data_IF_912829147133
#
_entry.id   IF_912829147133
#
_cell.length_a   1.000
_cell.length_b   1.000
_cell.length_c   1.000
_cell.angle_alpha   90.00
_cell.angle_beta   90.00
_cell.angle_gamma   90.00
#
_symmetry.space_group_name_H-M   'P 1'
#
loop_
_entity.id
_entity.type
_entity.pdbx_description
1 polymer ?
#
# COMPACT_ATOMS: atom_id res chain seq x y z
N UNK A 1 -23.67 16.30 17.67
CA UNK A 1 -23.31 16.68 15.82
C UNK A 1 -23.54 16.01 14.84
N UNK A 2 -24.51 15.83 13.72
CA UNK A 2 -24.43 14.90 12.95
C UNK A 2 -23.12 15.15 11.61
N UNK A 3 -22.95 14.10 11.86
CA UNK A 3 -21.12 13.80 10.57
C UNK A 3 -21.75 14.74 9.34
N UNK A 4 -20.73 15.14 9.03
CA UNK A 4 -20.49 15.78 7.69
C UNK A 4 -20.50 14.82 6.66
N UNK A 5 -21.55 15.27 5.33
CA UNK A 5 -21.00 14.31 4.10
C UNK A 5 -19.49 14.53 3.14
N UNK A 6 -19.42 13.43 2.59
CA UNK A 6 -18.15 13.31 1.86
C UNK A 6 -18.42 14.67 0.54
N UNK A 7 -17.59 15.24 0.10
CA UNK A 7 -17.54 16.23 -1.19
C UNK A 7 -16.76 15.56 -2.01
N UNK A 8 -17.66 14.65 -3.18
CA UNK A 8 -16.97 13.89 -4.34
C UNK A 8 -16.64 15.08 -5.44
N UNK A 9 -16.63 16.11 -5.55
CA UNK A 9 -16.54 17.42 -6.39
C UNK A 9 -14.94 17.15 -7.23
N UNK A 10 -14.11 16.62 -6.41
CA UNK A 10 -12.45 16.48 -7.30
C UNK A 10 -12.47 14.94 -7.11
N UNK A 11 -11.30 14.30 -8.20
CA UNK A 11 -11.17 13.14 -8.27
C UNK A 11 -10.42 12.79 -7.28
N UNK A 12 -10.73 11.66 -6.53
CA UNK A 12 -10.16 11.00 -5.61
C UNK A 12 -8.91 9.96 -6.52
N UNK A 13 -7.69 10.45 -5.44
CA UNK A 13 -6.32 9.53 -6.01
C UNK A 13 -5.78 9.34 -4.62
N UNK A 14 -5.55 8.02 -4.33
CA UNK A 14 -4.30 7.34 -3.40
C UNK A 14 -3.21 7.56 -3.61
N UNK A 15 -2.60 8.21 -2.79
CA UNK A 15 -1.05 8.48 -3.16
C UNK A 15 -0.36 7.52 -1.48
N UNK A 16 0.90 7.66 -1.35
CA UNK A 16 1.61 7.11 -0.05
C UNK A 16 3.26 7.77 -0.06
N UNK A 17 3.67 7.49 0.88
CA UNK A 17 5.06 8.07 0.98
C UNK A 17 5.96 6.09 1.08
N UNK A 18 6.86 6.27 0.35
CA UNK A 18 7.96 4.91 0.69
C UNK A 18 9.27 5.14 0.98
N UNK A 19 9.67 4.65 0.77
CA UNK A 19 11.01 4.44 1.34
C UNK A 19 11.95 3.88 2.36
N UNK A 20 13.14 4.08 2.52
CA UNK A 20 14.12 3.62 3.67
C UNK A 20 13.13 4.32 5.30
N UNK A 21 13.92 3.68 6.22
CA UNK A 21 13.77 4.09 7.26
C UNK A 21 14.52 5.67 7.41
N UNK A 22 14.57 6.02 8.98
CA UNK A 22 14.87 7.49 8.76
C UNK A 22 15.53 8.30 7.82
N UNK A 23 14.79 8.25 6.21
CA UNK A 23 14.84 9.19 5.21
C UNK A 23 13.63 10.34 5.65
N UNK A 24 12.26 10.18 6.24
CA UNK A 24 12.24 11.50 6.67
C UNK A 24 9.99 10.88 6.26
N UNK A 25 9.80 9.95 5.57
CA UNK A 25 8.49 10.07 5.23
C UNK A 25 7.54 10.57 6.23
N UNK A 26 7.45 9.95 7.49
CA UNK A 26 6.30 10.73 8.51
C UNK A 26 6.43 12.21 8.26
N UNK A 27 7.87 12.48 8.51
CA UNK A 27 7.62 13.67 8.48
C UNK A 27 7.67 14.75 7.16
N UNK A 28 7.91 14.01 5.85
CA UNK A 28 7.51 14.82 4.92
C UNK A 28 5.47 14.83 4.73
N UNK A 29 5.15 13.72 5.29
CA UNK A 29 3.55 13.69 5.36
C UNK A 29 3.33 14.41 6.24
N UNK A 30 3.47 15.02 7.09
CA UNK A 30 2.83 15.94 7.86
C UNK A 30 3.46 17.64 7.51
N UNK A 31 4.68 17.57 7.11
CA UNK A 31 4.69 18.70 5.92
C UNK A 31 3.94 18.95 4.80
N UNK A 32 3.84 18.05 4.28
CA UNK A 32 2.56 18.46 2.98
C UNK A 32 1.15 18.70 3.71
N UNK A 33 1.05 18.17 4.81
CA UNK A 33 -0.23 18.64 5.64
C UNK A 33 -0.27 20.15 6.28
N UNK A 34 0.79 20.14 6.69
CA UNK A 34 0.77 21.60 6.98
C UNK A 34 1.06 22.44 6.50
N UNK A 35 2.01 22.56 5.29
CA UNK A 35 1.83 23.42 3.83
C UNK A 35 0.47 23.84 3.45
N UNK A 36 0.05 22.73 3.29
CA UNK A 36 -1.40 22.53 2.52
C UNK A 36 -2.78 23.12 3.41
N UNK A 37 -2.32 23.34 4.76
CA UNK A 37 -3.23 23.74 5.81
C UNK A 37 -3.68 24.74 5.91
N UNK A 38 -1.94 25.96 5.43
CA UNK A 38 -2.01 27.12 5.29
C UNK A 38 -2.64 27.90 4.44
N UNK A 39 -3.06 27.04 3.26
CA UNK A 39 -3.83 27.27 2.25
C UNK A 39 -5.14 26.53 1.86
N UNK A 40 -5.74 26.26 3.49
CA UNK A 40 -7.10 26.22 3.71
C UNK A 40 -7.58 24.67 2.76
N UNK A 41 -6.41 23.72 2.56
CA UNK A 41 -6.64 22.76 1.41
C UNK A 41 -6.54 21.33 2.37
N UNK A 42 -6.19 21.42 3.42
CA UNK A 42 -6.19 20.29 4.52
C UNK A 42 -6.41 20.59 5.80
N UNK A 43 -6.38 19.57 6.79
CA UNK A 43 -6.69 19.91 8.12
C UNK A 43 -4.76 19.75 8.93
N UNK A 44 -4.81 20.42 9.87
CA UNK A 44 -3.17 20.37 10.40
C UNK A 44 -3.38 18.92 10.90
N UNK A 45 -2.34 18.03 10.41
CA UNK A 45 -1.62 17.33 11.15
C UNK A 45 -0.51 17.03 11.48
N UNK A 46 0.01 16.90 12.88
CA UNK A 46 1.21 17.07 13.32
C UNK A 46 1.59 15.43 13.17
N UNK A 47 3.70 15.57 13.47
CA UNK A 47 4.00 14.25 13.35
C UNK A 47 3.59 13.26 14.51
N UNK A 48 3.08 13.71 15.97
CA UNK A 48 2.65 13.02 16.80
C UNK A 48 1.27 12.39 16.10
N UNK A 49 0.55 12.66 15.62
CA UNK A 49 -0.92 12.61 15.27
C UNK A 49 -1.07 11.58 14.17
N UNK A 50 -0.06 11.53 13.33
CA UNK A 50 0.56 10.38 12.48
C UNK A 50 1.05 9.21 12.72
N UNK A 51 2.02 9.03 13.68
CA UNK A 51 2.63 8.14 14.31
C UNK A 51 1.79 7.92 15.49
N UNK A 52 1.04 7.75 16.19
CA UNK A 52 0.13 7.75 17.36
C UNK A 52 0.54 6.54 18.09
N UNK A 53 0.71 5.22 17.53
CA UNK A 53 0.62 4.47 18.39
C UNK A 53 2.06 4.32 19.26
N UNK A 54 1.94 4.17 21.05
CA UNK A 54 2.53 4.15 21.86
C UNK A 54 3.79 3.55 21.67
N UNK A 55 4.05 2.22 20.96
CA UNK A 55 5.50 1.76 20.51
C UNK A 55 6.19 2.80 19.51
N UNK A 56 5.05 3.27 18.62
CA UNK A 56 5.74 3.92 17.86
C UNK A 56 6.36 5.46 18.21
N UNK A 57 5.92 6.15 18.94
CA UNK A 57 6.69 6.98 19.57
C UNK A 57 7.22 6.94 20.22
N UNK A 58 7.78 5.67 20.73
CA UNK A 58 8.83 4.98 21.84
C UNK A 58 10.34 5.05 20.71
N UNK A 59 9.59 4.30 20.22
CA UNK A 59 10.75 3.74 18.85
C UNK A 59 11.42 4.70 17.62
N UNK A 60 10.51 5.87 18.23
CA UNK A 60 10.62 6.77 16.69
C UNK A 60 10.58 6.20 14.84
N UNK A 61 9.90 5.27 15.23
CA UNK A 61 9.75 4.52 13.91
C UNK A 61 8.58 4.55 13.33
N UNK A 62 7.70 4.40 12.16
CA UNK A 62 6.62 3.99 11.70
C UNK A 62 6.10 2.58 11.76
N UNK A 63 5.33 2.09 12.46
CA UNK A 63 4.80 0.25 11.83
C UNK A 63 3.84 0.05 11.88
N UNK A 64 2.46 0.91 12.07
CA UNK A 64 1.71 0.52 11.42
C UNK A 64 1.42 1.87 9.78
N UNK A 65 0.32 1.31 8.75
CA UNK A 65 0.29 2.35 8.09
C UNK A 65 -0.97 3.67 8.81
N UNK A 66 -0.52 4.53 8.61
CA UNK A 66 -1.21 6.01 8.69
C UNK A 66 -1.72 6.35 7.21
N UNK A 67 -3.53 6.79 7.52
CA UNK A 67 -4.24 7.67 6.41
C UNK A 67 -4.11 8.96 6.87
N UNK A 68 -4.05 9.68 5.95
CA UNK A 68 -4.17 11.29 5.97
C UNK A 68 -5.11 11.94 5.14
N UNK A 69 -5.87 12.77 4.98
CA UNK A 69 -6.57 13.58 4.03
C UNK A 69 -6.08 14.80 3.72
N UNK A 70 -5.89 14.91 2.33
CA UNK A 70 -6.07 16.63 1.58
C UNK A 70 -6.20 16.63 0.60
N UNK A 71 -6.02 17.90 0.16
CA UNK A 71 -6.56 18.14 -1.25
C UNK A 71 -5.70 19.08 -2.05
N UNK A 72 -5.43 19.23 -3.43
CA UNK A 72 -4.85 20.44 -4.05
C UNK A 72 -5.91 21.14 -4.92
N UNK A 73 -5.52 22.23 -5.44
CA UNK A 73 -6.56 22.70 -6.67
C UNK A 73 -7.74 21.71 -7.00
N UNK A 74 -6.77 20.76 -7.80
CA UNK A 74 -7.27 19.97 -8.76
C UNK A 74 -7.74 18.47 -7.97
N UNK A 75 -7.35 17.95 -7.17
CA UNK A 75 -7.55 16.71 -7.03
C UNK A 75 -7.83 16.62 -4.76
N UNK A 76 -8.34 15.77 -4.37
CA UNK A 76 -8.75 15.08 -3.62
C UNK A 76 -7.53 13.98 -3.64
N UNK A 77 -6.73 13.54 -2.24
CA UNK A 77 -5.83 12.47 -1.61
C UNK A 77 -6.23 11.78 -0.62
N UNK A 78 -6.25 10.76 -0.66
CA UNK A 78 -6.19 9.66 0.37
C UNK A 78 -4.64 9.87 0.40
N UNK A 79 -3.64 9.96 1.51
CA UNK A 79 -2.08 9.39 1.71
C UNK A 79 -2.07 8.57 2.73
N UNK A 80 -1.24 7.53 2.85
CA UNK A 80 -1.11 6.52 2.91
C UNK A 80 0.17 6.39 3.37
N UNK A 81 0.81 6.81 4.84
CA UNK A 81 2.25 6.93 5.06
C UNK A 81 3.06 5.48 5.59
N UNK A 82 3.39 4.71 4.85
CA UNK A 82 4.00 3.87 4.92
C UNK A 82 4.93 3.41 6.22
N UNK A 83 5.31 2.45 6.85
CA UNK A 83 6.51 1.97 7.54
C UNK A 83 7.81 1.81 6.60
N UNK A 84 8.63 1.91 7.18
CA UNK A 84 9.97 2.01 6.01
C UNK A 84 10.85 0.96 6.18
N UNK A 85 10.55 0.31 7.58
CA UNK A 85 11.38 -0.99 8.64
C UNK A 85 11.41 -2.16 7.87
N UNK A 86 12.42 -2.79 8.12
CA UNK A 86 12.32 -4.45 7.56
C UNK A 86 11.40 -5.39 8.22
N UNK A 87 11.25 -4.95 9.75
CA UNK A 87 10.23 -5.96 10.45
C UNK A 87 8.75 -5.73 9.86
N UNK A 88 8.05 -4.56 9.01
CA UNK A 88 7.20 -4.01 8.99
C UNK A 88 6.39 -3.89 7.54
N UNK A 89 7.81 -4.63 6.80
CA UNK A 89 7.15 -5.25 5.46
C UNK A 89 5.91 -5.41 5.12
N UNK A 90 4.98 -6.23 5.65
CA UNK A 90 4.10 -6.71 5.67
C UNK A 90 2.68 -5.55 5.35
N UNK A 91 3.31 -4.63 6.58
CA UNK A 91 2.10 -3.38 6.58
C UNK A 91 2.13 -2.34 4.97
N UNK A 92 3.99 -2.27 5.14
CA UNK A 92 4.08 -1.19 3.57
C UNK A 92 3.32 -2.09 2.10
N UNK A 93 3.58 -3.48 1.83
CA UNK A 93 2.96 -4.21 1.11
C UNK A 93 1.42 -4.08 1.10
N UNK A 94 0.90 -4.34 2.08
CA UNK A 94 -0.60 -3.37 2.03
C UNK A 94 -1.02 -2.19 2.27
N UNK A 95 -0.17 -1.33 2.50
CA UNK A 95 -0.28 0.06 2.29
C UNK A 95 0.12 0.57 0.67
N UNK A 96 1.14 -0.23 0.02
CA UNK A 96 1.03 0.15 -1.04
C UNK A 96 0.38 -0.38 -2.70
N UNK A 97 -0.46 -1.61 -1.76
CA UNK A 97 -1.37 -2.04 -2.50
C UNK A 97 -2.53 -1.46 -2.93
N UNK A 98 -2.39 -0.33 -2.09
CA UNK A 98 -3.93 0.64 -2.19
C UNK A 98 -3.73 2.22 -3.00
N UNK A 99 -2.12 2.46 -3.33
CA UNK A 99 -1.84 3.32 -3.66
C UNK A 99 -1.52 3.58 -5.23
N UNK A 100 -2.56 4.66 -5.80
CA UNK A 100 -2.62 5.03 -7.34
C UNK A 100 -1.47 5.50 -8.19
N UNK A 101 -0.69 6.18 -6.93
CA UNK A 101 0.88 6.39 -7.05
C UNK A 101 1.82 6.12 -5.83
N UNK A 102 2.74 6.44 -5.66
CA UNK A 102 3.52 6.45 -4.62
C UNK A 102 4.94 7.99 -4.55
N UNK A 103 5.04 8.53 -3.25
CA UNK A 103 6.13 9.47 -3.52
C UNK A 103 7.80 8.79 -2.41
N UNK A 104 8.37 8.48 -3.54
CA UNK A 104 9.67 7.62 -2.82
C UNK A 104 10.63 9.06 -2.59
N UNK A 105 10.23 8.80 -0.81
CA UNK A 105 11.38 9.72 -0.10
C UNK A 105 12.83 9.01 0.27
N UNK A 106 13.73 9.70 -0.45
CA UNK A 106 14.99 9.39 -0.11
C UNK A 106 15.96 10.33 0.12
N UNK A 107 16.69 10.31 1.47
CA UNK A 107 17.80 10.95 2.20
C UNK A 107 19.03 11.75 0.94
N UNK A 108 19.06 12.35 0.83
CA UNK A 108 20.07 12.95 0.16
C UNK A 108 21.78 12.82 0.65
N UNK A 109 22.19 12.92 2.25
CA UNK A 109 22.68 12.44 2.97
C UNK A 109 22.90 10.88 2.40
N UNK A 110 22.25 10.07 2.70
CA UNK A 110 22.36 8.35 2.33
C UNK A 110 22.39 8.19 1.23
N UNK A 111 21.40 8.58 0.58
CA UNK A 111 21.30 7.92 -1.35
C UNK A 111 20.33 6.51 -0.82
N UNK A 112 19.84 6.22 -2.08
CA UNK A 112 19.20 4.83 -2.40
C UNK A 112 19.99 3.62 -1.29
N UNK A 113 19.04 3.13 -0.27
CA UNK A 113 19.14 2.16 0.64
C UNK A 113 18.49 0.99 0.37
N UNK A 114 19.18 -0.14 1.14
CA UNK A 114 18.49 -1.65 0.74
C UNK A 114 17.15 -1.73 0.71
N UNK A 115 16.35 -1.16 1.91
CA UNK A 115 15.02 -1.01 2.06
C UNK A 115 14.34 -0.04 0.73
N UNK A 116 14.96 1.08 0.27
CA UNK A 116 14.47 1.85 -0.79
C UNK A 116 14.74 0.71 -2.37
N UNK A 117 15.20 -0.12 -1.99
CA UNK A 117 15.20 -0.87 -3.29
C UNK A 117 14.33 -1.35 -2.84
N UNK A 118 14.06 -2.61 -1.94
CA UNK A 118 13.04 -3.34 -1.43
C UNK A 118 11.26 -2.60 -1.84
N UNK A 119 11.56 -1.38 -1.52
CA UNK A 119 10.01 -0.53 -1.81
C UNK A 119 9.92 -0.60 -2.70
N UNK A 120 10.51 0.13 -3.79
CA UNK A 120 10.45 0.11 -5.32
C UNK A 120 10.25 -1.04 -5.97
N UNK A 121 10.81 -2.86 -5.36
CA UNK A 121 10.86 -3.52 -6.06
C UNK A 121 9.16 -4.02 -5.41
N UNK A 122 8.57 -3.92 -4.54
CA UNK A 122 7.15 -3.91 -3.82
C UNK A 122 5.98 -3.17 -3.81
N UNK A 123 6.28 -1.83 -5.13
CA UNK A 123 5.56 -0.92 -5.16
C UNK A 123 5.03 -1.35 -6.87
N UNK A 124 6.12 -2.10 -7.79
CA UNK A 124 6.18 -2.49 -8.82
C UNK A 124 5.26 -3.54 -8.72
N UNK A 125 5.27 -4.71 -7.58
CA UNK A 125 4.95 -5.55 -7.68
C UNK A 125 3.53 -5.83 -7.34
N UNK A 126 2.57 -4.39 -6.56
CA UNK A 126 1.38 -4.30 -6.35
C UNK A 126 1.14 -3.60 -7.46
N UNK A 127 1.65 -2.92 -8.08
CA UNK A 127 0.72 -2.40 -10.23
C UNK A 127 0.78 -0.74 -9.16
N UNK A 128 1.12 -0.34 -8.36
CA UNK A 128 1.75 1.42 -8.70
C UNK A 128 2.13 1.81 -9.72
N UNK A 129 1.46 2.16 -10.61
CA UNK A 129 1.87 2.49 -11.79
C UNK A 129 3.26 3.60 -12.15
N UNK A 130 3.39 4.65 -11.29
CA UNK A 130 4.05 6.23 -11.14
C UNK A 130 5.26 6.60 -9.87
N UNK A 131 6.18 6.67 -9.93
CA UNK A 131 6.62 7.30 -8.53
C UNK A 131 7.08 8.61 -8.62
N UNK A 132 6.73 9.47 -8.12
CA UNK A 132 7.72 10.86 -8.03
C UNK A 132 8.65 10.64 -6.51
N UNK A 133 9.34 11.66 -6.78
CA UNK A 133 10.82 11.33 -5.68
C UNK A 133 10.71 12.72 -5.03
N UNK A 134 11.36 12.40 -3.66
CA UNK A 134 10.90 13.29 -2.68
C UNK A 134 12.76 13.35 -2.04
N UNK A 135 13.53 14.15 -2.53
CA UNK A 135 14.94 13.91 -2.19
C UNK A 135 15.17 15.18 -0.89
N UNK A 136 15.15 14.33 0.00
CA UNK A 136 15.23 15.16 1.40
C UNK A 136 16.04 15.01 2.26
N UNK A 137 16.26 16.28 2.88
CA UNK A 137 17.19 16.67 3.93
C UNK A 137 18.58 17.15 3.27
N UNK A 138 18.04 18.68 2.32
CA UNK A 138 18.64 18.61 0.88
C UNK A 138 19.73 19.90 1.87
N UNK A 139 18.85 20.22 2.80
CA UNK A 139 19.75 21.37 4.09
C UNK A 139 20.99 20.93 4.70
N UNK A 140 21.20 19.46 4.45
CA UNK A 140 22.32 18.83 5.11
C UNK A 140 23.73 18.60 3.94
N UNK A 141 22.90 18.90 2.87
CA UNK A 141 24.08 18.68 1.69
C UNK A 141 24.31 20.04 1.10
N UNK A 142 25.73 20.31 1.20
CA UNK A 142 26.48 21.96 0.91
C UNK A 142 26.65 21.74 -0.53
N UNK A 143 27.54 20.20 -0.88
CA UNK A 143 28.08 19.83 -2.30
C UNK A 143 26.79 19.85 -3.26
N UNK A 144 26.27 20.69 -4.41
CA UNK A 144 25.48 20.45 -5.31
C UNK A 144 25.70 18.94 -6.18
N UNK A 145 27.41 19.13 -6.59
CA UNK A 145 27.33 17.39 -7.02
C UNK A 145 27.23 16.16 -6.62
N UNK A 146 26.56 16.49 -5.45
CA UNK A 146 26.54 15.13 -4.15
C UNK A 146 24.93 15.19 -4.53
N UNK A 147 24.29 16.05 -4.79
CA UNK A 147 22.83 15.91 -4.98
C UNK A 147 22.20 15.69 -6.67
N UNK A 148 23.42 16.03 -7.23
CA UNK A 148 23.16 15.77 -8.57
C UNK A 148 23.83 13.96 -9.09
N UNK A 149 24.70 13.52 -7.93
CA UNK A 149 24.68 12.00 -7.72
C UNK A 149 24.05 11.15 -7.23
N UNK A 150 23.21 11.55 -5.93
CA UNK A 150 22.24 10.78 -5.60
C UNK A 150 20.94 10.84 -6.21
N UNK A 151 20.77 11.94 -7.22
CA UNK A 151 19.51 11.69 -8.09
C UNK A 151 19.74 10.99 -9.47
N UNK A 152 21.28 10.70 -9.33
CA UNK A 152 21.32 10.05 -10.83
C UNK A 152 21.46 8.24 -10.05
N UNK A 153 21.29 7.88 -9.02
CA UNK A 153 21.73 6.70 -8.19
C UNK A 153 19.98 6.27 -8.12
N UNK A 154 19.27 7.32 -7.94
CA UNK A 154 17.62 7.22 -7.66
C UNK A 154 17.11 6.56 -9.19
N UNK A 155 17.28 7.50 -10.20
CA UNK A 155 17.02 7.26 -11.72
C UNK A 155 17.40 5.84 -12.21
N UNK A 156 18.37 5.20 -11.86
CA UNK A 156 18.97 4.10 -11.96
C UNK A 156 18.33 3.17 -11.11
N UNK A 157 17.64 2.99 -10.06
CA UNK A 157 16.93 2.60 -9.04
C UNK A 157 15.77 2.41 -9.82
N UNK A 158 15.25 3.10 -10.24
CA UNK A 158 13.72 3.66 -11.27
C UNK A 158 13.37 2.79 -12.33
N UNK A 159 14.39 2.63 -12.71
CA UNK A 159 14.99 2.22 -14.23
C UNK A 159 14.86 0.74 -13.94
N UNK A 160 15.87 -0.18 -13.32
CA UNK A 160 15.84 -0.79 -12.72
C UNK A 160 14.58 -1.64 -12.63
N UNK A 161 13.88 -1.10 -12.34
CA UNK A 161 12.41 -1.95 -11.67
C UNK A 161 11.20 -1.38 -12.71
N UNK A 162 11.47 -1.07 -13.58
CA UNK A 162 10.98 -0.89 -14.79
C UNK A 162 10.30 0.76 -14.77
N UNK A 163 10.29 1.05 -14.19
CA UNK A 163 9.83 2.81 -13.77
C UNK A 163 10.87 3.91 -14.38
N UNK A 164 10.11 4.71 -15.13
CA UNK A 164 10.56 6.13 -16.43
C UNK A 164 11.37 6.47 -15.57
N UNK A 165 12.65 6.17 -15.09
CA UNK A 165 13.33 6.85 -14.06
C UNK A 165 13.89 8.28 -14.89
N UNK A 166 14.48 7.90 -16.20
CA UNK A 166 14.55 9.45 -16.81
C UNK A 166 13.61 10.49 -16.93
N UNK A 167 12.69 10.13 -16.58
CA UNK A 167 11.23 11.51 -16.78
C UNK A 167 10.58 11.34 -14.77
N UNK A 168 10.52 10.20 -14.16
CA UNK A 168 10.01 10.78 -13.01
C UNK A 168 10.64 11.93 -12.87
N UNK A 169 9.74 12.42 -12.15
CA UNK A 169 10.24 14.03 -11.17
C UNK A 169 10.63 13.44 -9.73
N UNK A 170 11.64 13.96 -9.78
CA UNK A 170 12.84 14.37 -8.68
C UNK A 170 12.81 16.01 -7.88
N UNK A 171 12.14 16.11 -6.67
CA UNK A 171 12.21 16.99 -6.05
C UNK A 171 13.32 17.17 -5.38
N UNK A 172 14.20 18.08 -4.68
CA UNK A 172 15.02 18.12 -4.19
C UNK A 172 14.61 19.43 -2.83
N UNK A 173 14.48 18.84 -2.16
CA UNK A 173 13.82 19.76 -0.47
C UNK A 173 14.13 19.12 1.03
N UNK A 174 13.56 20.14 1.78
CA UNK A 174 13.90 19.22 3.26
C UNK A 174 12.58 19.78 3.71
N UNK A 175 11.93 18.49 4.13
CA UNK A 175 10.74 17.99 4.98
C UNK A 175 10.76 18.93 6.29
N UNK A 176 12.02 18.52 6.95
CA UNK A 176 12.06 19.66 8.63
C UNK A 176 12.20 20.97 8.24
N UNK A 177 12.60 21.54 7.21
CA UNK A 177 12.61 22.96 7.24
C UNK A 177 11.25 23.74 6.61
N UNK A 178 10.77 22.83 5.77
CA UNK A 178 9.12 22.92 5.19
C UNK A 178 8.49 23.20 6.83
N UNK A 179 8.00 21.42 7.48
CA UNK A 179 7.40 21.89 8.83
C UNK A 179 7.79 23.03 9.43
N UNK A 180 9.17 24.02 9.92
CA UNK A 180 9.35 24.13 10.73
C UNK A 180 9.14 25.73 9.62
N UNK A 181 8.90 25.64 8.84
CA UNK A 181 8.04 26.92 7.81
C UNK A 181 8.95 27.78 6.98
N UNK A 182 9.65 27.21 7.09
CA UNK A 182 10.80 28.19 6.02
C UNK A 182 10.58 28.10 4.68
N UNK A 183 9.95 29.45 3.92
CA UNK A 183 9.38 29.99 2.49
C UNK A 183 9.85 28.63 1.74
N UNK A 184 11.44 28.71 1.64
CA UNK A 184 12.42 27.94 0.58
C UNK A 184 11.45 26.43 0.48
N UNK A 185 11.52 25.96 1.38
CA UNK A 185 10.86 24.46 1.45
C UNK A 185 9.87 24.12 1.20
N UNK A 186 8.97 25.21 2.06
CA UNK A 186 7.38 25.20 1.75
C UNK A 186 7.24 24.81 0.01
N UNK A 187 7.95 25.83 -0.13
CA UNK A 187 7.99 26.50 -2.03
C UNK A 187 8.12 24.58 -2.75
N UNK A 188 9.31 23.65 -2.18
CA UNK A 188 9.41 22.46 -2.69
C UNK A 188 8.83 21.58 -2.07
N UNK A 189 7.80 21.55 -1.50
CA UNK A 189 6.54 21.02 -0.80
C UNK A 189 5.54 21.22 -2.08
N UNK A 190 5.15 22.62 -2.06
CA UNK A 190 4.06 22.48 -3.21
C UNK A 190 4.28 21.93 -4.62
N UNK A 191 6.09 22.25 -4.84
CA UNK A 191 6.22 21.93 -6.42
C UNK A 191 6.01 20.33 -6.11
N UNK A 192 6.66 19.30 -4.97
CA UNK A 192 6.12 17.96 -5.21
C UNK A 192 4.42 18.08 -5.47
N UNK A 193 3.77 18.63 -5.20
CA UNK A 193 2.47 18.51 -5.17
C UNK A 193 2.05 18.64 -6.26
N UNK A 194 2.61 19.74 -7.32
CA UNK A 194 2.10 20.07 -8.50
C UNK A 194 2.82 18.63 -9.44
N UNK A 195 3.60 18.36 -9.17
CA UNK A 195 4.39 16.90 -9.70
C UNK A 195 3.36 15.69 -9.87
N UNK A 196 2.76 16.00 -8.21
CA UNK A 196 2.49 14.74 -8.19
C UNK A 196 0.70 14.65 -8.99
N UNK A 197 0.20 16.18 -8.65
CA UNK A 197 -0.67 16.17 -9.69
C UNK A 197 -0.70 15.86 -11.15
N UNK A 198 0.27 16.46 -11.86
CA UNK A 198 0.64 16.30 -13.26
C UNK A 198 1.11 14.88 -13.41
N UNK A 199 2.11 14.40 -12.71
CA UNK A 199 2.39 12.59 -13.32
C UNK A 199 1.46 11.86 -12.80
N UNK A 200 1.04 11.59 -11.89
CA UNK A 200 0.05 10.63 -11.63
C UNK A 200 -0.86 10.37 -12.57
N UNK A 201 -1.44 9.38 -13.31
CA UNK A 201 -2.57 9.29 -13.93
C UNK A 201 -3.64 9.74 -12.90
N UNK A 202 -4.81 9.78 -13.52
CA UNK A 202 -6.03 9.24 -12.85
C UNK A 202 -6.26 7.69 -12.90
N UNK A 203 -6.82 7.50 -11.58
CA UNK A 203 -6.91 5.96 -11.85
C UNK A 203 -8.17 5.45 -12.63
N UNK A 204 -8.39 4.34 -13.02
CA UNK A 204 -9.48 4.10 -13.78
C UNK A 204 -10.26 2.89 -12.98
N UNK A 205 -11.54 3.17 -12.13
CA UNK A 205 -12.33 2.51 -11.45
C UNK A 205 -12.90 1.33 -11.92
N UNK A 206 -13.11 0.18 -11.56
CA UNK A 206 -13.57 -0.99 -11.98
C UNK A 206 -15.21 -0.87 -11.04
N UNK A 207 -15.46 0.10 -11.24
CA UNK A 207 -17.03 0.22 -10.61
C UNK A 207 -18.01 -0.66 -11.07
N UNK A 208 -17.70 -0.99 -12.24
CA UNK A 208 -18.78 -2.57 -12.88
C UNK A 208 -18.73 -3.69 -12.45
N UNK A 209 -18.02 -3.82 -12.07
CA UNK A 209 -16.87 -5.60 -11.12
C UNK A 209 -17.97 -5.26 -9.79
N UNK A 210 -18.32 -6.96 -9.65
CA UNK A 210 -18.66 -7.46 -8.15
C UNK A 210 -18.14 -6.24 -7.42
N UNK A 211 -18.44 -5.66 -5.93
CA UNK A 211 -17.84 -5.17 -4.97
C UNK A 211 -16.91 -6.33 -4.19
N UNK A 212 -15.98 -5.63 -4.22
CA UNK A 212 -14.71 -6.42 -3.04
C UNK A 212 -14.11 -5.42 -2.75
N UNK A 213 -13.65 -5.95 -1.45
CA UNK A 213 -12.89 -5.00 -0.17
C UNK A 213 -12.05 -5.83 0.85
N UNK A 214 -10.77 -6.26 0.65
CA UNK A 214 -9.90 -6.28 1.43
C UNK A 214 -10.00 -5.93 2.91
N UNK A 215 -9.92 -6.45 3.60
CA UNK A 215 -9.92 -5.58 5.18
C UNK A 215 -8.36 -5.88 5.48
N UNK A 216 -8.04 -4.70 5.78
CA UNK A 216 -6.89 -4.62 7.17
C UNK A 216 -7.00 -3.82 8.28
N UNK A 217 -8.27 -3.50 8.62
CA UNK A 217 -8.25 -3.48 10.17
C UNK A 217 -9.61 -3.76 10.67
N UNK A 218 -9.66 -4.17 12.14
CA UNK A 218 -11.53 -4.44 12.54
C UNK A 218 -11.63 -3.89 13.29
N UNK A 219 -12.43 -3.04 13.60
CA UNK A 219 -12.93 -2.15 15.02
C UNK A 219 -14.32 -2.62 15.69
N UNK A 220 -14.18 -2.39 17.09
CA UNK A 220 -15.59 -2.47 17.50
C UNK A 220 -15.77 -1.21 17.85
N UNK A 221 -17.33 -0.40 17.46
CA UNK A 221 -17.75 0.66 18.15
C UNK A 221 -18.62 0.19 19.15
N UNK A 222 -18.76 0.73 20.26
CA UNK A 222 -20.03 0.17 21.38
C UNK A 222 -21.15 0.80 20.98
N UNK A 223 -22.16 0.41 20.95
CA UNK A 223 -23.42 0.54 20.58
C UNK A 223 -23.95 0.81 19.14
N UNK A 224 -23.08 0.42 18.17
CA UNK A 224 -22.70 0.40 16.55
C UNK A 224 -22.70 -0.93 15.90
N UNK A 225 -21.37 -1.17 16.76
CA UNK A 225 -21.23 -3.06 16.10
C UNK A 225 -19.65 -3.03 15.64
N UNK A 226 -19.72 -3.91 14.42
CA UNK A 226 -18.17 -4.37 14.16
C UNK A 226 -17.87 -3.08 12.79
N UNK A 227 -17.08 -2.47 13.11
CA UNK A 227 -16.27 -1.71 11.86
C UNK A 227 -15.31 -2.25 11.08
N UNK A 228 -15.20 -2.53 9.81
CA UNK A 228 -13.94 -2.84 9.33
C UNK A 228 -13.43 -2.01 8.16
N UNK A 229 -11.98 -2.07 7.73
CA UNK A 229 -11.65 -1.20 7.03
C UNK A 229 -10.90 -1.19 6.08
N UNK A 230 -10.66 -1.06 4.86
CA UNK A 230 -10.24 -1.13 3.63
C UNK A 230 -10.20 -0.43 2.80
N UNK A 231 -9.57 -0.59 1.41
CA UNK A 231 -9.96 0.15 0.08
C UNK A 231 -10.47 -0.89 -0.86
N UNK A 232 -11.54 -0.48 -1.01
CA UNK A 232 -12.24 -1.11 -1.89
C UNK A 232 -12.13 -1.52 -3.37
N UNK A 233 -11.81 -2.77 -3.55
CA UNK A 233 -10.77 -3.29 -4.76
C UNK A 233 -11.34 -2.76 -6.29
N UNK A 234 -12.62 -3.29 -6.34
CA UNK A 234 -13.55 -3.51 -7.08
C UNK A 234 -15.32 -2.93 -6.91
N UNK A 235 -15.96 -2.59 -7.72
CA UNK A 235 -17.60 -2.36 -7.53
C UNK A 235 -17.83 -0.55 -6.46
N UNK A 236 -19.05 -1.19 -6.35
CA UNK A 236 -19.84 -0.32 -5.65
C UNK A 236 -20.57 -0.78 -4.23
N UNK A 237 -20.61 -0.40 -3.27
CA UNK A 237 -21.59 -0.49 -2.19
C UNK A 237 -22.16 0.55 -1.28
N UNK A 238 -24.00 0.02 -0.78
CA UNK A 238 -24.42 0.96 -0.71
C UNK A 238 -24.74 0.67 0.86
N UNK A 239 -25.37 1.77 1.63
CA UNK A 239 -26.35 1.43 2.59
C UNK A 239 -26.89 0.73 2.16
N UNK A 240 -27.09 -0.42 3.22
CA UNK A 240 -28.41 -1.18 2.76
C UNK A 240 -28.09 -2.85 2.25
N UNK A 241 -26.62 -2.91 1.31
CA UNK A 241 -26.86 -3.89 1.12
C UNK A 241 -26.18 -4.89 1.49
N UNK A 242 -26.39 -6.20 1.13
CA UNK A 242 -26.09 -7.77 1.99
C UNK A 242 -24.46 -7.81 1.35
N UNK A 243 -23.42 -7.90 2.33
CA UNK A 243 -22.54 -8.40 1.87
C UNK A 243 -22.00 -9.93 2.75
N UNK A 244 -20.78 -10.61 1.88
CA UNK A 244 -20.41 -11.80 2.54
C UNK A 244 -18.81 -11.57 2.87
N UNK A 245 -18.29 -12.26 3.63
CA UNK A 245 -17.07 -12.30 4.42
C UNK A 245 -16.68 -13.98 4.23
N UNK A 246 -15.30 -13.26 3.66
CA UNK A 246 -14.99 -14.22 3.03
C UNK A 246 -13.20 -14.51 3.70
N UNK A 247 -12.47 -15.98 3.64
CA UNK A 247 -11.50 -16.05 3.59
C UNK A 247 -10.93 -16.75 5.25
N UNK A 248 -9.79 -16.89 5.51
CA UNK A 248 -9.38 -18.09 6.61
C UNK A 248 -9.74 -19.35 7.24
N UNK A 249 -11.46 -19.41 6.65
CA UNK A 249 -12.22 -20.32 7.32
C UNK A 249 -13.15 -20.78 6.09
N UNK A 250 -14.06 -22.13 6.13
CA UNK A 250 -14.66 -22.42 4.92
C UNK A 250 -15.95 -21.81 4.74
N UNK A 251 -16.33 -21.21 6.26
CA UNK A 251 -17.77 -20.94 6.48
C UNK A 251 -17.19 -19.39 6.19
N UNK A 252 -18.36 -19.23 5.10
CA UNK A 252 -18.87 -17.79 4.61
C UNK A 252 -19.50 -17.23 5.84
N UNK A 253 -19.11 -16.16 6.06
CA UNK A 253 -20.15 -14.82 7.04
C UNK A 253 -21.10 -14.08 6.55
N UNK A 254 -22.10 -13.96 6.52
CA UNK A 254 -23.01 -13.26 5.90
C UNK A 254 -23.62 -11.98 6.45
N UNK A 255 -23.75 -10.94 5.88
CA UNK A 255 -24.06 -9.16 7.17
C UNK A 255 -24.82 -8.21 6.08
N UNK A 256 -25.63 -7.21 6.41
CA UNK A 256 -25.43 -6.12 5.92
C UNK A 256 -24.88 -4.81 6.20
N UNK A 257 -24.15 -4.36 5.10
CA UNK A 257 -23.81 -2.92 5.45
C UNK A 257 -24.57 -1.97 5.91
N UNK A 258 -24.12 -1.46 6.93
CA UNK A 258 -25.48 -0.08 7.55
C UNK A 258 -24.73 1.03 7.77
N UNK A 259 -23.49 1.33 7.12
CA UNK A 259 -22.66 2.24 6.96
C UNK A 259 -21.74 2.53 6.32
N UNK A 260 -21.41 3.20 5.84
CA UNK A 260 -20.28 3.58 4.62
C UNK A 260 -19.48 4.88 4.89
N UNK A 261 -18.27 4.97 6.05
CA UNK A 261 -17.59 6.09 6.21
C UNK A 261 -16.00 6.34 5.63
N UNK A 262 -15.53 7.43 5.29
CA UNK A 262 -14.49 7.58 4.75
C UNK A 262 -13.61 9.17 5.90
N UNK A 263 -12.85 9.30 6.08
CA UNK A 263 -12.09 10.31 6.60
C UNK A 263 -12.85 10.99 7.67
N UNK A 264 -13.55 10.06 8.43
CA UNK A 264 -15.01 10.71 9.44
C UNK A 264 -16.28 10.85 9.26
N UNK A 265 -16.18 10.99 7.71
CA UNK A 265 -17.49 11.75 6.47
C UNK A 265 -18.30 10.73 6.81
N UNK A 266 -19.46 10.79 6.33
CA UNK A 266 -20.50 9.44 5.65
C UNK A 266 -21.02 9.60 4.19
N UNK A 267 -20.53 8.42 3.75
CA UNK A 267 -20.73 8.44 2.42
C UNK A 267 -22.18 7.39 2.01
N UNK A 268 -22.61 7.83 1.48
CA UNK A 268 -24.59 7.15 0.28
C UNK A 268 -23.93 5.77 -0.02
N UNK A 269 -23.25 5.84 -0.87
CA UNK A 269 -22.01 5.12 -1.46
C UNK A 269 -20.38 4.90 -1.35
N UNK A 270 -19.92 4.05 -1.33
CA UNK A 270 -18.80 3.42 -1.82
C UNK A 270 -18.29 3.19 -2.81
N UNK A 271 -17.57 3.61 -3.67
CA UNK A 271 -16.90 3.80 -5.00
C UNK A 271 -15.52 2.33 -5.05
N UNK A 272 -15.12 1.98 -5.97
CA UNK A 272 -13.52 1.56 -6.23
C UNK A 272 -12.52 2.80 -6.07
N UNK A 273 -11.37 2.33 -4.94
CA UNK A 273 -10.75 3.44 -4.64
C UNK A 273 -10.89 4.45 -3.49
N UNK A 274 -11.83 3.76 -2.90
CA UNK A 274 -12.60 4.70 -1.49
C UNK A 274 -11.52 3.81 -0.79
N UNK A 275 -11.01 4.45 0.36
CA UNK A 275 -10.63 3.70 1.25
C UNK A 275 -11.84 4.55 2.98
N UNK A 276 -12.27 3.18 2.86
CA UNK A 276 -13.54 3.29 3.72
C UNK A 276 -13.41 2.47 4.95
N UNK A 277 -14.18 2.80 6.00
CA UNK A 277 -14.90 2.01 6.99
C UNK A 277 -16.36 1.61 6.93
N UNK A 278 -16.29 -0.01 6.82
CA UNK A 278 -18.05 -0.40 6.56
C UNK A 278 -18.28 -0.54 7.82
N UNK A 279 -19.67 -0.12 8.40
CA UNK A 279 -20.42 -0.75 9.33
C UNK A 279 -21.02 -1.97 9.18
N UNK A 280 -20.99 -3.17 9.60
CA UNK A 280 -21.28 -4.37 9.50
C UNK A 280 -22.69 -5.12 10.66
N UNK A 281 -23.72 -5.41 10.00
CA UNK A 281 -24.71 -5.69 11.21
C UNK A 281 -24.20 -7.21 11.62
N UNK A 282 -24.74 -7.34 12.62
CA UNK A 282 -24.89 -8.58 13.88
C UNK A 282 -23.36 -9.46 13.25
N UNK A 283 -21.98 -8.79 13.08
CA UNK A 283 -20.69 -9.58 13.21
C UNK A 283 -20.19 -9.55 14.59
N UNK A 284 -19.41 -10.11 14.81
CA UNK A 284 -18.56 -9.76 15.97
C UNK A 284 -17.38 -9.21 16.04
N UNK A 285 -16.51 -8.63 15.87
CA UNK A 285 -15.42 -8.37 15.67
C UNK A 285 -14.44 -9.66 15.56
N UNK A 286 -14.50 -10.29 16.71
CA UNK A 286 -13.46 -11.90 17.16
C UNK A 286 -13.61 -12.80 15.29
N UNK A 287 -15.04 -12.57 14.75
CA UNK A 287 -15.45 -13.51 13.56
C UNK A 287 -14.25 -13.05 12.41
N UNK A 288 -14.06 -11.86 12.28
CA UNK A 288 -13.50 -10.89 11.09
C UNK A 288 -12.50 -10.47 11.57
N UNK A 289 -11.11 -10.80 10.71
CA UNK A 289 -9.67 -11.19 10.58
C UNK A 289 -9.52 -9.73 9.45
N UNK A 290 -8.29 -9.35 9.91
CA UNK A 290 -7.38 -8.80 8.89
C UNK A 290 -6.81 -9.95 7.57
N UNK A 291 -7.28 -9.71 6.10
CA UNK A 291 -6.87 -11.03 5.61
C UNK A 291 -8.12 -11.29 4.42
N UNK A 292 -8.82 -11.30 5.34
CA UNK A 292 -10.41 -11.68 4.85
C UNK A 292 -11.02 -11.17 3.64
N UNK A 293 -11.96 -10.96 3.09
CA UNK A 293 -12.29 -9.77 1.75
C UNK A 293 -14.03 -9.30 2.31
N UNK A 294 -14.84 -8.23 2.22
CA UNK A 294 -15.85 -7.88 2.27
C UNK A 294 -16.40 -7.68 0.18
N UNK A 295 -17.16 -8.82 0.28
CA UNK A 295 -18.11 -8.86 -1.06
C UNK A 295 -18.90 -8.93 -1.20
N UNK A 296 -19.64 -8.96 -2.86
CA UNK A 296 -21.40 -9.15 -3.02
C UNK A 296 -21.04 -10.41 -2.84
N UNK A 297 -22.48 -11.38 -2.38
CA UNK A 297 -22.85 -12.54 -1.91
C UNK A 297 -22.78 -13.08 -3.68
N UNK A 298 -21.59 -14.33 -3.35
CA UNK A 298 -22.03 -15.29 -4.50
C UNK A 298 -20.75 -14.97 -5.48
N UNK A 299 -20.12 -13.51 -5.76
CA UNK A 299 -18.90 -12.78 -6.16
C UNK A 299 -17.55 -13.94 -6.54
N UNK A 300 -17.05 -14.24 -5.35
CA UNK A 300 -15.87 -14.57 -4.65
C UNK A 300 -16.17 -16.17 -3.77
N UNK A 301 -15.30 -17.01 -4.09
CA UNK A 301 -15.22 -18.05 -3.12
C UNK A 301 -13.25 -18.04 -2.45
N UNK A 302 -13.80 -18.31 -1.25
CA UNK A 302 -12.64 -19.18 -0.88
C UNK A 302 -11.73 -20.33 -1.10
N UNK A 303 -10.14 -20.19 -1.56
CA UNK A 303 -9.89 -21.01 -1.99
C UNK A 303 -8.40 -21.50 -1.48
N UNK A 304 -7.71 -22.72 -1.42
CA UNK A 304 -6.78 -23.24 -0.92
C UNK A 304 -5.51 -23.85 -2.09
N UNK A 305 -5.63 -23.92 -3.39
CA UNK A 305 -4.95 -24.10 -4.50
C UNK A 305 -4.46 -23.51 -5.77
N UNK A 306 -3.81 -22.96 -6.02
CA UNK A 306 -3.99 -22.25 -7.04
C UNK A 306 -2.20 -22.33 -8.55
N UNK A 307 -2.60 -22.08 -9.19
CA UNK A 307 -1.31 -22.47 -10.42
C UNK A 307 -0.98 -20.85 -10.48
N UNK A 308 0.54 -20.63 -10.39
CA UNK A 308 0.85 -18.84 -10.89
C UNK A 308 2.18 -19.31 -11.46
N UNK A 309 2.77 -18.03 -12.31
CA UNK A 309 3.91 -18.42 -12.70
C UNK A 309 4.49 -16.78 -11.70
N UNK A 310 5.97 -17.10 -11.68
CA UNK A 310 6.81 -16.37 -10.17
C UNK A 310 8.26 -16.66 -11.32
N UNK A 311 8.65 -15.26 -10.41
CA UNK A 311 10.14 -14.56 -10.73
C UNK A 311 10.62 -14.57 -9.15
N UNK A 312 11.92 -15.78 -9.24
CA UNK A 312 12.45 -16.04 -7.89
C UNK A 312 13.56 -14.82 -8.13
N UNK A 313 13.67 -13.65 -6.82
CA UNK A 313 14.58 -12.64 -6.95
C UNK A 313 16.09 -13.18 -6.80
N UNK A 314 16.93 -12.42 -7.85
CA UNK A 314 18.28 -12.73 -7.74
C UNK A 314 19.19 -12.33 -6.15
N UNK A 315 20.40 -12.39 -5.90
CA UNK A 315 20.83 -12.03 -4.43
C UNK A 315 21.24 -10.59 -4.37
N UNK A 316 21.92 -9.99 -5.62
CA UNK A 316 21.72 -8.47 -6.02
C UNK A 316 20.75 -7.67 -6.10
N UNK A 317 19.32 -8.34 -5.94
CA UNK A 317 17.62 -7.80 -5.82
C UNK A 317 17.09 -8.02 -4.75
N UNK A 318 18.22 -8.57 -3.77
CA UNK A 318 17.66 -8.49 -1.86
C UNK A 318 17.29 -9.50 -1.97
N UNK A 319 17.44 -10.81 -2.97
CA UNK A 319 16.23 -11.97 -2.78
C UNK A 319 17.43 -13.42 -2.36
N UNK A 320 17.47 -14.44 -2.65
CA UNK A 320 17.81 -15.62 -2.48
C UNK A 320 19.15 -16.03 -3.09
N UNK A 321 20.14 -16.75 -2.32
CA UNK A 321 21.28 -16.80 -3.06
C UNK A 321 21.52 -18.62 -3.23
N UNK A 322 20.38 -19.00 -2.78
CA UNK A 322 20.35 -20.66 -2.83
C UNK A 322 18.82 -21.20 -3.92
N UNK A 323 18.87 -22.07 -4.56
CA UNK A 323 17.90 -22.91 -4.92
C UNK A 323 17.30 -23.55 -3.81
N UNK A 324 15.74 -23.16 -4.46
CA UNK A 324 14.53 -24.22 -3.67
C UNK A 324 13.93 -25.50 -4.20
N UNK A 325 13.65 -26.36 -3.52
CA UNK A 325 13.03 -27.74 -4.29
C UNK A 325 11.42 -27.86 -4.12
N UNK A 326 11.04 -28.73 -4.39
CA UNK A 326 9.38 -29.35 -4.27
C UNK A 326 9.33 -28.98 -2.71
N UNK A 327 8.26 -29.06 -1.96
CA UNK A 327 7.56 -28.56 -0.93
C UNK A 327 8.38 -27.78 -0.33
N UNK A 328 8.74 -26.72 -1.06
CA UNK A 328 8.88 -25.63 -0.07
C UNK A 328 8.08 -24.20 0.49
N UNK A 329 8.19 -23.69 1.46
CA UNK A 329 6.92 -23.57 2.50
C UNK A 329 7.47 -22.03 2.70
N UNK A 330 7.50 -21.06 1.72
CA UNK A 330 7.13 -19.64 2.13
C UNK A 330 5.91 -19.38 2.81
N UNK A 331 6.05 -17.55 2.60
CA UNK A 331 4.98 -16.66 3.42
C UNK A 331 4.59 -16.18 1.68
N UNK A 332 2.99 -16.28 1.56
CA UNK A 332 2.49 -15.71 0.35
C UNK A 332 1.53 -14.07 0.83
N UNK A 333 2.09 -13.40 0.47
CA UNK A 333 1.05 -12.12 0.69
C UNK A 333 0.35 -11.48 -0.99
N UNK A 334 -0.65 -11.83 -0.18
CA UNK A 334 -2.14 -12.31 -1.00
C UNK A 334 -2.80 -10.69 -0.47
N UNK A 335 -3.05 -9.47 -1.34
CA UNK A 335 -3.64 -8.59 -0.65
C UNK A 335 -3.22 -7.78 0.49
N UNK A 336 -4.24 -8.02 1.58
CA UNK A 336 -4.30 -7.50 3.07
C UNK A 336 -3.40 -8.47 3.90
N UNK A 337 -3.52 -9.99 3.30
CA UNK A 337 -3.19 -11.36 4.03
C UNK A 337 -1.68 -11.94 3.78
N UNK A 338 -1.18 -12.34 4.55
CA UNK A 338 0.11 -13.70 4.46
C UNK A 338 -0.44 -15.04 5.25
N UNK A 339 0.43 -15.67 4.16
CA UNK A 339 -0.30 -17.32 4.56
C UNK A 339 0.65 -17.85 3.87
N UNK A 340 1.39 -19.29 5.12
CA UNK A 340 2.05 -19.72 4.35
C UNK A 340 1.32 -21.24 3.22
N UNK A 341 2.43 -21.03 1.85
CA UNK A 341 1.95 -21.83 0.89
C UNK A 341 3.31 -23.04 1.07
N UNK A 342 2.46 -24.52 0.43
CA UNK A 342 3.28 -25.37 -0.03
C UNK A 342 3.90 -25.28 -1.57
N UNK A 343 5.03 -25.04 -1.90
CA UNK A 343 5.31 -25.21 -3.48
C UNK A 343 5.41 -26.30 -4.43
N UNK A 344 4.78 -26.56 -5.43
CA UNK A 344 4.79 -27.97 -6.05
C UNK A 344 5.02 -27.46 -7.96
N UNK A 345 7.03 -28.15 -7.60
CA UNK A 345 6.98 -27.56 -9.12
C UNK A 345 6.79 -28.24 -10.12
N UNK A 346 6.34 -28.06 -11.55
CA UNK A 346 5.84 -29.16 -12.59
C UNK A 346 7.09 -30.01 -12.60
N UNK A 347 6.42 -31.23 -13.45
CA UNK A 347 6.88 -32.44 -13.69
C UNK A 347 8.42 -31.79 -14.53
N UNK A 348 9.83 -32.95 -14.01
CA UNK A 348 10.58 -32.21 -14.47
C UNK A 348 11.85 -31.09 -14.12
N UNK A 349 11.15 -30.45 -13.27
CA UNK A 349 11.55 -29.46 -12.91
C UNK A 349 12.17 -29.99 -11.64
N UNK A 350 13.47 -30.20 -10.68
CA UNK A 350 13.72 -30.72 -9.72
C UNK A 350 13.90 -29.72 -8.88
N UNK A 351 14.39 -28.41 -8.89
CA UNK A 351 14.84 -27.00 -8.41
C UNK A 351 14.35 -25.67 -9.11
N UNK A 352 14.18 -24.92 -8.21
CA UNK A 352 14.17 -23.69 -8.94
C UNK A 352 15.44 -22.68 -8.72
N UNK A 353 16.15 -22.00 -9.49
CA UNK A 353 17.32 -21.13 -8.75
C UNK A 353 16.69 -19.43 -9.28
N UNK A 354 17.36 -18.56 -8.40
CA UNK A 354 17.22 -17.31 -8.19
C UNK A 354 17.55 -16.66 -9.60
N UNK A 355 16.67 -16.11 -10.33
CA UNK A 355 16.43 -15.37 -11.72
C UNK A 355 15.20 -16.14 -12.20
N UNK A 356 14.85 -17.49 -11.98
CA UNK A 356 14.23 -18.02 -12.91
C UNK A 356 12.62 -17.78 -12.82
N UNK A 357 12.54 -17.64 -13.72
CA UNK A 357 10.72 -17.46 -14.22
C UNK A 357 10.46 -19.08 -14.04
N UNK A 358 9.22 -19.26 -13.60
CA UNK A 358 8.91 -20.84 -13.30
C UNK A 358 7.22 -20.59 -12.77
N UNK A 359 6.32 -21.44 -13.76
CA UNK A 359 4.61 -21.95 -13.46
C UNK A 359 5.24 -22.63 -11.96
N UNK A 360 4.30 -22.24 -11.25
CA UNK A 360 4.28 -23.05 -9.51
C UNK A 360 3.05 -23.21 -9.58
N UNK A 361 2.22 -24.97 -9.00
CA UNK A 361 1.15 -24.69 -7.94
C UNK A 361 1.52 -24.81 -6.43
N UNK A 362 0.65 -24.07 -6.46
CA UNK A 362 0.52 -23.89 -4.62
C UNK A 362 -0.48 -24.04 -3.71
N UNK A 363 -0.43 -24.47 -2.80
CA UNK A 363 -1.04 -24.72 -1.54
C UNK A 363 -0.95 -24.29 -0.40
N UNK A 364 -2.18 -23.06 -0.19
CA UNK A 364 -2.23 -22.65 0.82
C UNK A 364 -2.49 -23.67 2.45
N UNK A 365 -2.19 -22.88 3.06
CA UNK A 365 -2.63 -23.99 5.18
C UNK A 365 -3.95 -23.24 5.29
N UNK A 366 -4.33 -21.72 4.77
CA UNK A 366 -6.06 -21.61 5.04
C UNK A 366 -6.16 -20.92 3.60
N UNK A 367 -7.96 -21.04 3.57
CA UNK A 367 -8.46 -20.41 2.71
C UNK A 367 -8.43 -19.13 2.27
N UNK A 368 -7.93 -18.33 1.19
CA UNK A 368 -7.62 -17.25 0.46
C UNK A 368 -9.11 -16.69 -0.23
N UNK A 369 -9.76 -16.09 -0.27
CA UNK A 369 -10.61 -15.69 -1.83
C UNK A 369 -9.73 -14.72 -2.27
N UNK A 370 -9.51 -15.88 -3.88
CA UNK A 370 -8.57 -15.98 -4.71
C UNK A 370 -9.07 -15.83 -6.11
N UNK A 371 -8.27 -14.73 -6.76
CA UNK A 371 -9.05 -14.60 -8.42
C UNK A 371 -7.94 -15.05 -9.39
N UNK A 372 -8.17 -15.31 -10.81
CA UNK A 372 -6.54 -14.76 -11.56
C UNK A 372 -6.76 -13.80 -11.60
N UNK A 373 -5.45 -13.49 -11.75
CA UNK A 373 -4.89 -12.04 -12.19
C UNK A 373 -4.23 -11.20 -11.14
N UNK A 374 -4.69 -12.41 -9.88
CA UNK A 374 -4.03 -11.58 -8.79
C UNK A 374 -2.35 -12.15 -8.41
N UNK A 375 -2.01 -10.58 -8.27
CA UNK A 375 -0.62 -10.40 -7.93
C UNK A 375 -0.35 -10.43 -6.52
N UNK A 376 0.73 -11.58 -6.23
CA UNK A 376 1.39 -11.82 -4.86
C UNK A 376 2.96 -11.73 -4.67
N UNK A 377 3.44 -11.49 -3.38
CA UNK A 377 5.01 -11.64 -3.16
C UNK A 377 5.13 -13.14 -1.96
N UNK A 378 6.25 -13.37 -2.55
CA UNK A 378 7.09 -14.56 -1.56
C UNK A 378 7.77 -13.98 -0.93
N UNK A 379 7.73 -14.73 0.49
CA UNK A 379 8.51 -13.82 1.45
C UNK A 379 9.25 -15.24 2.74
N UNK A 380 10.33 -14.70 2.44
CA UNK A 380 10.91 -16.04 3.78
C UNK A 380 11.99 -15.06 4.60
N UNK A 381 12.23 -15.10 6.10
CA UNK A 381 12.93 -14.83 6.68
C UNK A 381 13.55 -13.62 6.96
N UNK A 382 11.97 -12.84 6.87
CA UNK A 382 12.09 -11.19 6.85
C UNK A 382 12.20 -10.33 5.13
N UNK A 383 12.63 -11.34 4.04
CA UNK A 383 13.23 -10.87 2.72
C UNK A 383 11.67 -11.47 1.76
N UNK A 384 11.61 -10.73 1.00
CA UNK A 384 10.63 -10.90 -0.56
C UNK A 384 11.89 -11.81 -1.31
N UNK A 385 11.81 -12.79 -1.93
CA UNK A 385 12.59 -13.71 -2.39
C UNK A 385 11.38 -14.19 -3.82
N UNK A 386 10.86 -13.48 -4.00
CA UNK A 386 10.12 -13.83 -5.28
C UNK A 386 8.37 -13.27 -5.57
N UNK A 387 8.11 -12.58 -6.16
CA UNK A 387 6.96 -12.32 -6.93
C UNK A 387 6.18 -13.61 -8.05
N UNK A 388 4.53 -13.06 -8.29
CA UNK A 388 4.12 -13.93 -8.97
C UNK A 388 2.68 -13.18 -9.21
N UNK A 389 1.83 -13.98 -10.26
CA UNK A 389 0.32 -13.61 -10.46
C UNK A 389 -0.03 -15.08 -10.50
N UNK A 390 -1.34 -14.74 -9.85
CA UNK A 390 -2.10 -16.56 -10.00
C UNK A 390 -2.74 -16.58 -11.62
N UNK A 391 -2.30 -17.48 -12.75
CA UNK A 391 -3.02 -17.77 -13.48
C UNK A 391 -4.24 -18.56 -13.46
N UNK A 392 -4.60 -19.42 -12.31
CA UNK A 392 -5.52 -20.34 -12.37
C UNK A 392 -5.57 -20.71 -11.11
N UNK A 393 -7.20 -20.54 -10.59
CA UNK A 393 -7.29 -21.46 -9.19
C UNK A 393 -8.06 -22.41 -9.49
N UNK A 394 -7.19 -23.33 -8.53
CA UNK A 394 -7.70 -24.86 -8.73
C UNK A 394 -8.49 -25.87 -7.95
N UNK A 395 -8.66 -25.16 -6.49
CA UNK A 395 -9.71 -25.29 -5.38
C UNK A 395 -9.49 -24.70 -4.47
#
# INVERSE_FOLDING_TARGET
>A
MAKEKFDRSKPHVNIGTTGHVDHGKTTLTAAITTVLAKKGLSELRSFDSIDNAPEEKERGITINTSHVEYQTANRHYAHVDCPGHADYVKNMVTGAAQMDGAILVVAATDGPMPQTNEHVLLARQVNVPKIVVFLNKCDMVDDPEMLDLVEMEVRDLLSKYDYDGDNAPIIRGSALGALNGEPKWEEKVMELMDAVDSYIPLPQRENEKPFLMPIEDVFSITGRGTVVTGRIETGIIHVGDPVEIIGLEEKTLTSTCTGVEMFRKLLDEGEAGDNVGLLLRGIDKKEVKRGMVVAKPGSITPHTEFEAEVYILKKEEGGRHTPFHNNYRPQFYLRTMDVTGEVHLPAGVDMVMPGDHVTITVKLIYPVALNEGLRFAIREGGRTVGAGQILKVVK
#
